data_IF_086804696800
#
_entry.id   IF_086804696800
#
_cell.length_a   1.000
_cell.length_b   1.000
_cell.length_c   1.000
_cell.angle_alpha   90.00
_cell.angle_beta   90.00
_cell.angle_gamma   90.00
#
_symmetry.space_group_name_H-M   'P 1'
#
loop_
_entity.id
_entity.type
_entity.pdbx_description
1 polymer ?
#
# COMPACT_ATOMS: atom_id res chain seq x y z
N UNK A 1 17.98 20.17 -8.66
CA UNK A 1 18.46 18.68 -8.53
C UNK A 1 17.50 18.76 -7.43
N UNK A 2 16.97 19.63 -6.59
CA UNK A 2 15.89 19.52 -5.50
C UNK A 2 14.37 18.92 -6.03
N UNK A 3 14.11 19.04 -7.32
CA UNK A 3 13.10 18.57 -8.23
C UNK A 3 12.68 17.28 -8.02
N UNK A 4 14.34 16.22 -8.44
CA UNK A 4 14.22 14.26 -8.54
C UNK A 4 14.23 14.14 -7.04
N UNK A 5 14.70 14.70 -5.60
CA UNK A 5 14.74 14.28 -4.96
C UNK A 5 13.09 14.69 -4.13
N UNK A 6 12.52 15.70 -4.36
CA UNK A 6 10.89 15.80 -3.94
C UNK A 6 10.19 14.41 -4.70
N UNK A 7 10.66 14.01 -5.45
CA UNK A 7 9.62 12.82 -6.60
C UNK A 7 10.27 11.41 -5.94
N UNK A 8 11.03 11.40 -5.79
CA UNK A 8 11.51 10.33 -5.05
C UNK A 8 11.37 9.87 -3.29
N UNK A 9 11.07 11.21 -3.12
CA UNK A 9 10.95 10.99 -1.84
C UNK A 9 8.98 10.81 -1.66
N UNK A 10 8.43 11.41 -2.34
CA UNK A 10 7.12 11.14 -2.81
C UNK A 10 6.58 9.93 -3.18
N UNK A 11 7.22 8.83 -4.04
CA UNK A 11 7.36 8.05 -4.47
C UNK A 11 7.35 6.84 -3.15
N UNK A 12 8.90 6.84 -2.74
CA UNK A 12 9.03 6.03 -0.91
C UNK A 12 7.72 6.65 -0.44
N UNK A 13 7.45 7.72 0.14
CA UNK A 13 5.99 7.85 1.06
C UNK A 13 4.88 7.23 0.44
N UNK A 14 4.34 7.24 -0.69
CA UNK A 14 3.49 6.72 -1.06
C UNK A 14 3.53 4.80 -0.99
N UNK A 15 4.80 4.38 -1.67
CA UNK A 15 5.05 3.40 -0.81
C UNK A 15 5.00 2.73 0.31
N UNK A 16 5.50 3.48 1.58
CA UNK A 16 6.11 3.26 2.71
C UNK A 16 4.93 3.73 3.53
N UNK A 17 3.75 4.55 2.80
CA UNK A 17 2.57 4.61 3.83
C UNK A 17 1.79 4.21 2.84
N UNK A 18 1.30 3.96 1.85
CA UNK A 18 0.51 3.47 0.94
C UNK A 18 0.02 1.71 1.83
N UNK A 19 1.32 1.17 1.36
CA UNK A 19 0.79 -0.46 2.20
C UNK A 19 0.22 -0.48 3.42
N UNK A 20 0.41 0.12 4.39
CA UNK A 20 -0.22 0.36 6.19
C UNK A 20 -1.33 0.77 6.07
N UNK A 21 -1.54 2.11 5.33
CA UNK A 21 -2.97 2.68 5.18
C UNK A 21 -4.30 1.57 4.47
N UNK A 22 -3.39 0.96 3.47
CA UNK A 22 -4.48 -0.08 3.02
C UNK A 22 -4.76 -1.17 3.51
N UNK A 23 -3.78 -1.36 4.61
CA UNK A 23 -3.90 -2.47 5.51
C UNK A 23 -5.29 -1.89 7.10
N UNK A 24 -4.55 -0.41 7.12
CA UNK A 24 -5.63 0.25 8.05
C UNK A 24 -6.96 0.48 7.98
N UNK A 25 -7.05 0.52 6.48
CA UNK A 25 -8.62 0.69 5.99
C UNK A 25 -9.28 -0.72 6.29
N UNK A 26 -8.32 -1.65 6.19
CA UNK A 26 -9.14 -3.06 6.52
C UNK A 26 -9.78 -3.48 7.86
N UNK A 27 -9.55 -2.49 9.31
CA UNK A 27 -9.51 -2.20 10.14
C UNK A 27 -11.14 -1.16 10.45
N UNK A 28 -11.33 -0.18 9.58
CA UNK A 28 -12.17 0.85 9.56
C UNK A 28 -13.70 0.17 10.12
N UNK A 29 -14.30 -0.24 10.99
CA UNK A 29 -15.88 -0.09 11.69
C UNK A 29 -16.86 0.21 10.39
N UNK A 30 -18.01 -0.78 9.91
CA UNK A 30 -18.39 -0.45 9.47
C UNK A 30 -19.44 0.39 8.87
N UNK A 31 -19.26 0.93 10.37
CA UNK A 31 -20.38 2.57 11.21
C UNK A 31 -19.97 3.53 9.93
N UNK A 32 -18.47 3.50 9.91
CA UNK A 32 -17.68 5.15 9.41
C UNK A 32 -18.23 4.79 7.15
N UNK A 33 -17.98 3.44 6.78
CA UNK A 33 -18.09 3.30 5.72
C UNK A 33 -18.96 1.96 4.92
N UNK A 34 -19.50 2.05 4.16
CA UNK A 34 -19.99 1.00 4.15
C UNK A 34 -18.97 -0.18 3.61
N UNK A 35 -19.08 -1.30 3.73
CA UNK A 35 -18.24 -2.42 3.05
C UNK A 35 -17.56 -2.66 2.01
N UNK A 36 -18.62 -2.54 0.81
CA UNK A 36 -18.05 -2.61 -0.41
C UNK A 36 -17.29 -1.17 -0.67
N UNK A 37 -17.31 -0.55 -0.26
CA UNK A 37 -16.49 0.64 -0.21
C UNK A 37 -14.88 0.77 0.51
N UNK A 38 -15.10 0.18 1.27
CA UNK A 38 -13.87 0.18 2.31
C UNK A 38 -13.13 -1.31 1.31
N UNK A 39 -13.42 -2.49 1.01
CA UNK A 39 -12.88 -3.36 0.04
C UNK A 39 -12.69 -2.72 -1.46
N UNK A 40 -12.97 -2.05 -1.81
CA UNK A 40 -12.66 -1.71 -3.17
C UNK A 40 -11.52 -0.34 -3.12
N UNK A 41 -11.67 0.63 -1.68
CA UNK A 41 -10.54 1.80 -1.47
C UNK A 41 -9.55 0.96 -1.16
N UNK A 42 -9.33 -0.02 0.27
CA UNK A 42 -8.53 -0.82 0.58
C UNK A 42 -7.70 -1.55 -0.61
N UNK A 43 -8.17 -2.17 -1.36
CA UNK A 43 -7.65 -3.05 -3.05
C UNK A 43 -7.19 -2.32 -3.91
N UNK A 44 -7.65 -0.93 -4.37
CA UNK A 44 -6.66 0.47 -5.17
C UNK A 44 -5.45 0.44 -4.25
N UNK A 45 -5.75 0.97 -3.11
CA UNK A 45 -4.55 1.72 -2.53
C UNK A 45 -3.28 0.57 -2.22
N UNK A 46 -3.76 -0.80 -2.20
CA UNK A 46 -2.94 -1.58 -1.70
C UNK A 46 -1.97 -2.39 -3.58
N UNK A 47 -3.14 -2.10 -4.57
CA UNK A 47 -2.37 -2.38 -5.71
C UNK A 47 -1.45 -1.26 -6.47
N UNK A 48 -1.47 0.36 -5.98
CA UNK A 48 -0.54 1.11 -6.28
C UNK A 48 0.38 0.73 -5.61
N UNK A 49 0.73 0.66 -3.99
CA UNK A 49 1.39 0.45 -3.12
C UNK A 49 2.53 -0.87 -3.50
N UNK A 50 1.91 -1.54 -4.23
CA UNK A 50 2.25 -3.27 -4.78
C UNK A 50 2.95 -2.62 -6.12
N UNK A 51 2.39 -2.07 -7.02
CA UNK A 51 3.16 -1.41 -8.59
C UNK A 51 4.14 -0.60 -8.02
N UNK A 52 4.21 0.45 -6.85
CA UNK A 52 5.22 1.54 -6.76
C UNK A 52 6.79 0.50 -6.03
N UNK A 53 5.96 0.17 -4.80
CA UNK A 53 7.08 -0.66 -3.96
C UNK A 53 8.04 -1.63 -5.07
N UNK A 54 7.32 -2.37 -6.10
CA UNK A 54 8.10 -3.64 -6.85
C UNK A 54 8.65 -2.75 -7.68
N UNK A 55 8.34 -1.55 -8.23
CA UNK A 55 9.02 -0.66 -9.65
C UNK A 55 10.28 0.06 -8.73
N UNK A 56 10.15 0.61 -7.24
CA UNK A 56 11.53 0.80 -6.34
C UNK A 56 12.32 0.12 -5.98
N UNK A 57 11.98 -1.47 -6.09
CA UNK A 57 13.03 -2.35 -5.53
C UNK A 57 13.56 -2.93 -6.91
N UNK A 58 13.17 -2.89 -8.04
CA UNK A 58 13.72 -2.78 -9.53
C UNK A 58 14.78 -1.65 -9.87
N UNK A 59 14.29 -0.73 -9.79
CA UNK A 59 14.84 0.36 -10.53
C UNK A 59 15.68 1.19 -9.39
N UNK A 60 16.15 0.80 -8.28
CA UNK A 60 16.88 1.56 -6.80
C UNK A 60 17.57 0.44 -6.42
N UNK A 61 19.03 0.53 -7.08
CA UNK A 61 19.84 -0.08 -6.41
C UNK A 61 20.56 0.82 -5.21
N UNK A 62 19.38 0.91 -4.12
CA UNK A 62 19.42 0.92 -2.97
C UNK A 62 18.87 -0.10 -1.75
N UNK A 63 19.95 -0.45 -0.87
CA UNK A 63 19.53 -0.78 0.31
C UNK A 63 17.68 -0.45 0.95
N UNK A 64 18.08 0.91 0.97
CA UNK A 64 16.48 1.21 1.82
C UNK A 64 15.62 1.45 1.03
N UNK A 65 15.82 1.72 -0.22
CA UNK A 65 14.22 1.34 -1.56
C UNK A 65 14.02 -0.15 -1.26
N UNK A 66 14.83 -1.25 -1.45
CA UNK A 66 14.66 -2.82 -1.52
C UNK A 66 13.81 -3.02 -0.19
N UNK A 67 14.25 -2.76 1.23
CA UNK A 67 13.53 -2.30 2.57
C UNK A 67 12.38 -1.53 2.34
N UNK A 68 12.41 -0.47 2.13
CA UNK A 68 10.75 0.16 2.03
C UNK A 68 9.52 -0.48 0.94
N UNK A 69 10.74 -0.46 -0.32
CA UNK A 69 9.51 -1.50 -1.13
C UNK A 69 8.81 -2.79 -0.55
N UNK A 70 9.74 -3.71 0.35
CA UNK A 70 9.91 -4.73 0.68
C UNK A 70 8.12 -4.64 2.05
N UNK A 71 8.62 -3.61 2.87
CA UNK A 71 7.85 -3.42 3.84
C UNK A 71 6.34 -2.89 3.10
N UNK A 72 6.22 -2.20 2.50
CA UNK A 72 4.95 -1.50 1.59
C UNK A 72 4.51 -2.10 0.58
N UNK A 73 4.95 -3.37 -0.28
CA UNK A 73 4.26 -4.51 -0.74
C UNK A 73 3.75 -5.24 0.24
N UNK A 74 4.61 -6.16 1.42
CA UNK A 74 4.34 -7.07 2.30
C UNK A 74 2.82 -6.76 2.91
N UNK A 75 2.94 -5.10 3.83
CA UNK A 75 1.68 -4.72 4.18
C UNK A 75 0.45 -4.68 3.57
N UNK A 76 0.62 -4.39 1.63
CA UNK A 76 -0.14 -4.43 1.22
C UNK A 76 -0.79 -5.62 0.57
N UNK A 77 -0.20 -6.40 0.96
CA UNK A 77 -0.51 -8.24 0.65
C UNK A 77 -1.37 -8.76 1.37
N UNK A 78 -0.93 -8.43 2.62
CA UNK A 78 -1.39 -8.48 3.92
C UNK A 78 -2.71 -8.21 3.69
N UNK A 79 -3.20 -6.51 3.39
CA UNK A 79 -4.43 -5.89 3.35
C UNK A 79 -5.50 -7.22 2.71
N UNK A 80 -4.95 -6.83 1.11
CA UNK A 80 -5.63 -7.92 0.29
C UNK A 80 -5.60 -9.21 1.01
N UNK A 81 -5.28 -9.64 1.63
CA UNK A 81 -5.48 -11.09 2.31
C UNK A 81 -6.96 -11.03 2.78
N UNK A 82 -6.84 -9.97 4.00
CA UNK A 82 -7.68 -9.62 5.13
C UNK A 82 -8.95 -9.59 3.82
N UNK A 83 -9.43 -8.51 3.04
CA UNK A 83 -10.11 -8.46 2.07
C UNK A 83 -10.26 -9.60 1.76
N UNK A 84 -10.24 -10.45 0.96
CA UNK A 84 -10.49 -11.46 0.77
C UNK A 84 -10.71 -12.54 1.36
N UNK A 85 -10.09 -12.83 3.00
CA UNK A 85 -10.48 -14.15 3.84
C UNK A 85 -11.22 -13.58 4.98
N UNK A 86 -10.76 -12.59 5.56
CA UNK A 86 -11.49 -11.85 7.01
C UNK A 86 -12.84 -11.22 7.14
N UNK A 87 -13.08 -10.40 6.04
CA UNK A 87 -13.83 -9.35 5.63
C UNK A 87 -15.10 -10.33 5.25
N UNK A 88 -16.40 -10.78 5.88
CA UNK A 88 -17.06 -11.62 5.43
C UNK A 88 -17.90 -10.84 3.66
N UNK A 89 -18.47 -11.79 2.74
CA UNK A 89 -19.22 -11.57 2.09
C UNK A 89 -20.60 -10.96 1.92
N UNK A 90 -20.47 -9.62 1.83
CA UNK A 90 -21.51 -9.22 1.68
C UNK A 90 -23.14 -10.02 1.24
#
# INVERSE_FOLDING_TARGET
MESLALLASLIVALTALGGPISLALTFLPQRLLPLAVIKILAFLIAAIAIFIGVFLMINVDSLGARVIGSFGVITAVIAIYRIIRVIPKL
#
